data_IF_771844261974
#
_entry.id   IF_771844261974
#
_cell.length_a   1.000
_cell.length_b   1.000
_cell.length_c   1.000
_cell.angle_alpha   90.00
_cell.angle_beta   90.00
_cell.angle_gamma   90.00
#
_symmetry.space_group_name_H-M   'P 1'
#
loop_
_entity.id
_entity.type
_entity.pdbx_description
1 polymer ?
#
# COMPACT_ATOMS: atom_id res chain seq x y z
N UNK A 1 -11.12 19.47 -9.85
CA UNK A 1 -12.24 18.01 -8.63
C UNK A 1 -11.52 17.23 -8.16
N UNK A 2 -11.42 16.90 -7.41
CA UNK A 2 -10.99 15.55 -6.81
C UNK A 2 -11.38 14.45 -6.60
N UNK A 3 -10.92 13.06 -6.99
CA UNK A 3 -11.61 11.72 -6.56
C UNK A 3 -10.57 11.05 -6.61
N UNK A 4 -10.93 9.47 -6.94
CA UNK A 4 -10.10 8.42 -6.74
C UNK A 4 -10.52 7.06 -7.71
N UNK A 5 -9.35 7.02 -8.51
CA UNK A 5 -9.36 5.90 -9.61
C UNK A 5 -10.21 4.79 -9.29
N UNK A 6 -11.49 4.21 -9.53
CA UNK A 6 -12.21 2.98 -9.43
C UNK A 6 -11.72 1.72 -10.14
N UNK A 7 -11.42 2.18 -11.43
CA UNK A 7 -10.52 1.43 -12.45
C UNK A 7 -10.07 2.13 -13.65
N UNK A 8 -9.03 1.29 -14.52
CA UNK A 8 -8.48 1.87 -15.37
C UNK A 8 -8.17 0.51 -16.69
N UNK A 9 -8.99 0.29 -17.94
CA UNK A 9 -8.82 -0.52 -18.32
C UNK A 9 -7.57 0.11 -19.72
N UNK A 10 -6.85 -0.30 -19.65
CA UNK A 10 -5.42 -0.05 -20.81
C UNK A 10 -5.84 -0.91 -22.20
N UNK A 11 -6.79 -1.91 -22.62
CA UNK A 11 -6.90 -2.44 -23.68
C UNK A 11 -8.02 -1.59 -23.99
N UNK A 12 -8.90 -1.04 -23.54
CA UNK A 12 -10.19 -0.11 -23.90
C UNK A 12 -9.69 1.23 -23.95
N UNK A 13 -8.64 1.62 -23.38
CA UNK A 13 -8.12 3.29 -23.23
C UNK A 13 -8.89 4.42 -22.65
N UNK A 14 -9.80 3.70 -21.23
CA UNK A 14 -10.86 4.49 -20.82
C UNK A 14 -10.30 4.17 -18.97
N UNK A 15 -11.00 4.66 -18.12
CA UNK A 15 -10.78 4.54 -16.96
C UNK A 15 -12.09 5.45 -16.09
N UNK A 16 -12.05 5.11 -15.02
CA UNK A 16 -13.19 5.52 -14.27
C UNK A 16 -12.94 6.06 -13.18
N UNK A 17 -13.15 7.40 -12.92
CA UNK A 17 -13.42 7.91 -11.24
C UNK A 17 -14.33 8.31 -10.55
N UNK A 18 -13.99 7.70 -8.85
CA UNK A 18 -15.19 8.47 -7.71
C UNK A 18 -14.85 9.92 -7.83
N UNK A 19 -15.31 10.67 -7.85
CA UNK A 19 -15.22 12.08 -7.11
C UNK A 19 -15.64 12.19 -5.80
N UNK A 20 -15.05 13.37 -5.29
CA UNK A 20 -15.43 13.41 -3.59
C UNK A 20 -16.82 14.13 -3.77
N UNK A 21 -17.60 14.47 -4.37
CA UNK A 21 -18.40 14.95 -4.86
C UNK A 21 -19.68 14.25 -4.88
N UNK A 22 -19.24 12.41 -5.06
CA UNK A 22 -20.04 11.27 -5.03
C UNK A 22 -20.75 10.80 -6.19
N UNK A 23 -20.65 11.37 -7.20
CA UNK A 23 -20.23 11.19 -8.65
C UNK A 23 -19.38 10.75 -8.96
N UNK A 24 -19.68 9.67 -10.49
CA UNK A 24 -18.89 8.76 -11.31
C UNK A 24 -18.01 10.04 -12.55
N UNK A 25 -16.72 10.18 -12.68
CA UNK A 25 -16.41 10.67 -14.00
C UNK A 25 -15.81 9.17 -14.83
N UNK A 26 -15.95 9.11 -16.09
CA UNK A 26 -15.24 8.49 -17.06
C UNK A 26 -13.95 9.97 -17.59
N UNK A 27 -13.12 9.05 -18.16
CA UNK A 27 -11.95 9.62 -18.78
C UNK A 27 -11.39 8.65 -19.91
N UNK A 28 -10.76 9.03 -20.75
CA UNK A 28 -9.92 7.84 -21.58
C UNK A 28 -7.95 8.36 -21.63
N UNK A 29 -7.45 7.55 -21.49
CA UNK A 29 -6.35 6.90 -21.13
C UNK A 29 -5.62 8.57 -22.19
N UNK A 30 -5.60 9.02 -22.76
CA UNK A 30 -4.79 10.51 -23.69
C UNK A 30 -5.12 11.38 -22.43
N UNK A 31 -6.15 11.69 -21.90
CA UNK A 31 -6.43 12.57 -20.75
C UNK A 31 -5.67 12.31 -19.48
N UNK A 32 -4.59 11.32 -19.39
CA UNK A 32 -3.92 11.10 -17.95
C UNK A 32 -2.67 11.91 -18.39
N UNK A 33 -2.00 12.50 -17.22
CA UNK A 33 -1.10 13.13 -17.00
C UNK A 33 -0.08 13.03 -16.08
N UNK A 34 -0.23 11.42 -15.47
CA UNK A 34 1.10 11.26 -14.89
C UNK A 34 2.05 10.47 -15.71
N UNK A 35 2.99 10.05 -15.47
CA UNK A 35 4.29 9.47 -16.22
C UNK A 35 4.17 7.48 -15.89
N UNK A 36 3.29 7.00 -15.05
CA UNK A 36 3.05 6.12 -15.31
C UNK A 36 1.39 6.23 -15.16
N UNK A 37 0.28 5.14 -16.22
CA UNK A 37 -0.73 4.67 -16.19
C UNK A 37 -1.33 4.62 -14.43
N UNK A 38 -2.64 5.25 -14.25
CA UNK A 38 -3.21 4.94 -12.88
C UNK A 38 -3.51 4.10 -12.63
N UNK A 39 -3.69 3.79 -11.11
CA UNK A 39 -3.97 2.18 -10.74
C UNK A 39 -5.51 2.76 -9.83
N UNK A 40 -6.40 1.19 -9.74
CA UNK A 40 -7.73 1.59 -8.63
C UNK A 40 -7.13 1.61 -7.38
N UNK A 41 -7.74 2.82 -7.10
CA UNK A 41 -7.46 3.40 -5.47
C UNK A 41 -6.84 4.76 -5.50
N UNK A 42 -6.05 5.01 -6.67
CA UNK A 42 -5.08 6.59 -6.81
C UNK A 42 -5.94 7.23 -6.12
N UNK A 43 -5.89 8.97 -6.04
CA UNK A 43 -6.47 9.69 -5.52
C UNK A 43 -5.63 10.98 -7.08
N UNK A 44 -6.91 11.19 -7.59
CA UNK A 44 -6.80 12.20 -8.47
C UNK A 44 -7.02 13.58 -8.45
N UNK A 45 -7.04 14.71 -8.86
CA UNK A 45 -7.50 15.40 -9.37
C UNK A 45 -7.51 15.96 -10.97
N UNK A 46 -8.75 16.19 -11.29
CA UNK A 46 -9.39 16.11 -12.45
C UNK A 46 -10.15 17.26 -12.98
N UNK A 47 -10.72 18.11 -14.28
CA UNK A 47 -11.50 18.94 -14.73
C UNK A 47 -12.72 18.04 -14.94
N UNK A 48 -13.72 18.54 -14.32
CA UNK A 48 -14.90 17.76 -15.01
C UNK A 48 -15.59 18.68 -15.63
N UNK A 49 -16.14 17.48 -16.67
CA UNK A 49 -17.05 18.28 -17.81
C UNK A 49 -18.40 17.87 -17.40
N UNK A 50 -19.46 19.41 -16.59
CA UNK A 50 -20.60 18.97 -16.14
C UNK A 50 -21.58 18.44 -16.54
N UNK A 51 -21.78 18.80 -18.18
CA UNK A 51 -22.74 17.93 -18.93
C UNK A 51 -22.69 16.50 -19.30
N UNK A 52 -21.39 15.87 -18.92
CA UNK A 52 -20.84 14.46 -19.32
C UNK A 52 -20.73 13.43 -18.82
N UNK A 53 -20.87 13.94 -17.56
CA UNK A 53 -19.60 13.01 -16.69
C UNK A 53 -18.91 12.67 -16.83
N UNK A 54 -17.67 13.64 -17.49
CA UNK A 54 -16.27 13.26 -18.51
C UNK A 54 -15.25 14.00 -17.73
N UNK A 55 -14.39 13.20 -17.22
CA UNK A 55 -13.13 13.65 -16.65
C UNK A 55 -11.98 14.24 -17.82
N UNK A 56 -11.52 15.25 -18.13
CA UNK A 56 -10.35 15.56 -18.48
C UNK A 56 -9.09 15.87 -17.49
N UNK A 57 -8.11 16.21 -18.10
CA UNK A 57 -6.16 16.62 -17.55
C UNK A 57 -6.43 15.98 -16.01
N UNK A 58 -6.23 14.88 -16.30
CA UNK A 58 -6.55 13.53 -15.06
C UNK A 58 -4.93 13.87 -14.30
N UNK A 59 -4.36 14.56 -13.32
CA UNK A 59 -3.44 14.46 -12.55
C UNK A 59 -3.53 13.24 -11.51
N UNK A 60 -2.53 12.40 -11.38
CA UNK A 60 -2.22 12.09 -10.12
C UNK A 60 -1.97 13.16 -9.02
N UNK A 61 -2.75 12.64 -7.78
CA UNK A 61 -2.75 13.45 -6.37
C UNK A 61 -1.44 13.02 -5.73
N UNK A 62 -0.38 13.82 -5.90
CA UNK A 62 1.22 13.77 -5.10
C UNK A 62 0.85 13.44 -3.69
N UNK A 63 0.17 14.33 -3.28
CA UNK A 63 -0.14 14.79 -1.74
C UNK A 63 -0.22 13.25 -1.21
N UNK A 64 -1.27 12.62 -1.52
CA UNK A 64 -1.84 11.16 -0.94
C UNK A 64 -1.00 10.11 -1.41
N UNK A 65 0.23 9.83 -2.36
CA UNK A 65 1.30 9.27 -2.76
C UNK A 65 1.93 9.17 -1.48
N UNK A 66 2.45 10.33 -1.01
CA UNK A 66 3.64 10.10 0.28
C UNK A 66 3.96 9.37 1.00
N UNK A 67 2.23 9.73 2.22
CA UNK A 67 2.44 9.13 3.56
C UNK A 67 2.53 7.62 3.29
N UNK A 68 1.69 6.85 2.02
CA UNK A 68 1.91 5.49 2.21
C UNK A 68 3.38 5.23 1.64
N UNK A 69 4.12 5.96 0.50
CA UNK A 69 5.50 5.83 0.76
C UNK A 69 6.10 5.19 1.58
N UNK A 70 6.01 6.05 2.63
CA UNK A 70 6.61 6.26 4.08
C UNK A 70 6.86 5.38 4.67
N UNK A 71 4.61 4.99 5.16
CA UNK A 71 5.07 3.64 5.80
C UNK A 71 5.29 2.65 5.49
N UNK A 72 4.97 2.06 3.96
CA UNK A 72 6.08 1.31 3.67
C UNK A 72 7.97 0.91 3.68
N UNK A 73 8.43 2.33 3.64
CA UNK A 73 9.86 2.16 4.22
C UNK A 73 9.94 1.89 5.21
N UNK A 74 9.15 2.46 6.00
CA UNK A 74 9.41 2.76 7.90
C UNK A 74 9.02 0.76 8.14
N UNK A 75 7.81 0.51 7.62
CA UNK A 75 7.84 -1.03 7.73
C UNK A 75 8.93 -2.18 8.15
N UNK A 76 9.34 -1.70 6.09
CA UNK A 76 10.83 -2.65 5.56
C UNK A 76 11.62 -2.18 6.58
N UNK A 77 12.07 -1.38 7.06
CA UNK A 77 13.80 -1.08 7.85
C UNK A 77 12.78 -1.47 9.22
N UNK A 78 12.10 -1.17 9.97
CA UNK A 78 11.51 -1.89 11.06
C UNK A 78 11.58 -3.46 11.22
N UNK A 79 11.46 -4.04 10.04
CA UNK A 79 11.68 -5.63 9.58
C UNK A 79 12.98 -6.34 9.78
N UNK A 80 13.62 -4.94 8.96
CA UNK A 80 15.03 -5.46 8.91
C UNK A 80 16.18 -5.43 10.02
N UNK A 81 15.78 -4.09 10.92
CA UNK A 81 16.61 -4.15 12.12
C UNK A 81 15.88 -4.59 13.21
N UNK A 82 14.54 -4.48 12.92
CA UNK A 82 14.19 -4.96 14.33
C UNK A 82 12.93 -5.85 14.54
N UNK A 83 12.84 -6.79 13.10
CA UNK A 83 11.95 -7.43 12.84
C UNK A 83 11.91 -8.58 13.37
N UNK A 84 13.14 -9.17 13.98
CA UNK A 84 12.85 -10.32 15.46
C UNK A 84 12.22 -9.92 16.65
N UNK A 85 11.75 -8.76 17.21
CA UNK A 85 10.50 -8.18 17.76
C UNK A 85 9.18 -8.29 17.65
N UNK A 86 8.84 -8.32 16.15
CA UNK A 86 7.59 -8.22 15.58
C UNK A 86 7.16 -6.83 15.38
N UNK A 87 8.27 -6.04 15.28
CA UNK A 87 8.04 -4.16 15.91
C UNK A 87 7.12 -3.75 14.30
N UNK A 88 7.29 -4.00 13.18
CA UNK A 88 7.17 -4.20 11.58
C UNK A 88 5.62 -4.70 12.03
N UNK A 89 4.90 -5.55 12.60
CA UNK A 89 4.16 -5.70 12.95
C UNK A 89 2.72 -5.08 13.45
N UNK A 90 3.78 -4.51 14.58
CA UNK A 90 2.89 -3.59 15.98
C UNK A 90 2.55 -2.16 14.68
N UNK A 91 3.34 -1.50 14.41
CA UNK A 91 3.81 -0.68 13.01
C UNK A 91 2.34 -0.63 11.98
N UNK A 92 2.49 -1.60 11.35
CA UNK A 92 1.02 -2.05 10.67
C UNK A 92 -0.55 -2.15 11.33
N UNK A 93 0.06 -2.01 12.60
CA UNK A 93 -1.53 -2.38 13.35
C UNK A 93 -1.80 -3.90 13.50
N UNK A 94 -1.15 -4.89 12.88
CA UNK A 94 -1.16 -6.12 13.27
C UNK A 94 -0.54 -7.15 14.82
N UNK A 95 -1.50 -6.31 15.28
CA UNK A 95 -1.09 -6.48 17.48
C UNK A 95 -1.13 -7.97 18.08
N UNK A 96 -1.97 -9.23 17.42
CA UNK A 96 -1.63 -10.32 17.37
C UNK A 96 -0.40 -10.77 16.83
N UNK A 97 0.11 -10.55 15.57
CA UNK A 97 0.97 -11.00 15.12
C UNK A 97 2.37 -10.38 15.99
N UNK A 98 2.43 -9.09 16.17
CA UNK A 98 3.36 -8.90 16.91
C UNK A 98 3.76 -9.51 18.29
N UNK A 99 2.54 -9.40 18.84
CA UNK A 99 2.72 -10.14 20.48
C UNK A 99 3.38 -11.69 19.83
N UNK A 100 3.02 -12.46 18.98
CA UNK A 100 3.59 -14.02 18.68
C UNK A 100 4.82 -14.00 18.36
N UNK A 101 5.13 -13.07 17.45
CA UNK A 101 6.95 -12.69 17.65
C UNK A 101 7.15 -12.58 18.55
N UNK A 102 7.01 -11.86 19.44
CA UNK A 102 7.77 -11.05 20.72
C UNK A 102 7.78 -12.33 21.70
N UNK A 103 6.39 -12.90 21.90
CA UNK A 103 6.86 -14.38 22.67
C UNK A 103 7.80 -14.99 22.10
N UNK A 104 7.52 -15.20 21.18
CA UNK A 104 8.69 -16.35 20.03
C UNK A 104 10.13 -16.40 20.69
N UNK A 105 10.15 -14.82 20.17
CA UNK A 105 11.39 -14.43 20.26
C UNK A 105 11.83 -13.95 21.87
N UNK A 106 11.12 -13.83 22.72
CA UNK A 106 11.43 -14.27 24.32
C UNK A 106 11.63 -15.59 24.87
N UNK A 107 11.23 -16.72 24.11
CA UNK A 107 11.11 -17.88 24.46
C UNK A 107 12.11 -18.68 23.89
N UNK A 108 12.45 -17.59 22.66
CA UNK A 108 13.99 -18.40 22.29
C UNK A 108 15.05 -18.85 23.07
N UNK A 109 15.16 -17.46 23.53
CA UNK A 109 16.61 -17.41 24.81
C UNK A 109 16.36 -18.42 25.56
N UNK A 110 15.80 -19.40 26.20
CA UNK A 110 15.41 -20.69 26.78
C UNK A 110 15.31 -21.84 25.96
N UNK A 111 15.23 -21.76 24.55
CA UNK A 111 14.57 -22.83 24.16
C UNK A 111 16.46 -22.92 23.15
N UNK A 112 17.31 -22.72 23.19
CA UNK A 112 18.75 -22.59 22.51
C UNK A 112 19.00 -21.58 21.37
N UNK A 113 17.85 -20.50 21.20
CA UNK A 113 17.61 -19.70 20.03
C UNK A 113 17.03 -20.21 18.92
N UNK A 114 17.22 -21.24 18.44
CA UNK A 114 16.31 -21.73 17.33
C UNK A 114 15.15 -21.11 17.32
N UNK A 115 14.03 -20.74 18.09
CA UNK A 115 12.70 -20.14 17.67
C UNK A 115 13.02 -18.12 17.06
N UNK A 116 14.22 -17.83 18.22
CA UNK A 116 15.15 -16.64 17.73
C UNK A 116 15.35 -16.34 16.34
N UNK A 117 15.71 -17.38 15.36
CA UNK A 117 16.62 -17.15 14.45
C UNK A 117 15.27 -17.65 13.78
N UNK A 118 14.53 -18.24 13.63
CA UNK A 118 13.48 -18.64 12.87
C UNK A 118 12.91 -17.34 13.06
N UNK A 119 12.14 -16.94 13.21
CA UNK A 119 11.36 -15.39 13.82
C UNK A 119 12.19 -14.13 13.08
N UNK A 120 13.68 -14.22 13.53
CA UNK A 120 14.53 -13.30 12.78
C UNK A 120 14.25 -13.69 11.32
N UNK A 121 14.39 -14.97 10.78
CA UNK A 121 14.13 -14.81 9.15
C UNK A 121 13.03 -14.64 8.43
N UNK A 122 12.21 -15.24 9.28
CA UNK A 122 10.51 -14.51 8.42
C UNK A 122 10.39 -13.16 8.59
N UNK A 123 11.20 -11.95 9.75
CA UNK A 123 11.11 -10.79 9.52
C UNK A 123 12.19 -10.29 8.75
N UNK A 124 13.10 -11.04 8.31
CA UNK A 124 13.98 -10.46 7.30
C UNK A 124 13.19 -10.80 6.01
N UNK A 125 12.68 -12.07 5.37
CA UNK A 125 11.74 -11.84 4.51
C UNK A 125 10.94 -10.75 4.23
N UNK A 126 10.24 -10.61 5.30
CA UNK A 126 9.00 -9.58 5.59
C UNK A 126 9.38 -8.25 4.77
N UNK A 127 10.94 -8.03 5.49
CA UNK A 127 11.29 -6.17 5.26
C UNK A 127 12.12 -6.58 3.70
N UNK A 128 12.45 -7.80 3.10
CA UNK A 128 12.91 -7.66 1.48
C UNK A 128 11.31 -7.22 0.57
N UNK A 129 10.33 -8.41 1.04
CA UNK A 129 8.95 -7.94 0.98
C UNK A 129 8.30 -6.77 0.54
N UNK A 130 8.12 -6.28 1.76
CA UNK A 130 8.25 -4.75 1.43
C UNK A 130 8.84 -3.50 1.12
N UNK A 131 10.08 -3.72 1.02
CA UNK A 131 11.04 -2.64 0.52
C UNK A 131 10.44 -2.81 -1.06
N UNK A 132 10.45 -4.42 -1.33
CA UNK A 132 10.75 -4.37 -2.97
C UNK A 132 9.17 -4.39 -3.46
N UNK A 133 8.17 -4.07 -2.92
CA UNK A 133 6.51 -4.28 -3.20
C UNK A 133 6.62 -2.78 -3.74
N UNK A 134 5.53 -2.61 -4.58
CA UNK A 134 4.85 -1.27 -5.21
C UNK A 134 4.13 -0.55 -4.01
N UNK A 135 4.01 0.79 -4.08
CA UNK A 135 3.49 1.54 -3.06
C UNK A 135 1.38 0.95 -3.07
N UNK A 136 1.69 0.99 -3.71
CA UNK A 136 -0.06 0.52 -4.42
C UNK A 136 -0.36 -0.70 -3.68
N UNK A 137 0.45 -1.82 -3.98
CA UNK A 137 0.22 -3.41 -3.55
C UNK A 137 0.18 -3.47 -2.08
N UNK A 138 1.57 -3.05 -1.73
CA UNK A 138 1.98 -2.91 -0.44
C UNK A 138 0.45 -2.15 0.55
N UNK A 139 -0.03 -1.00 0.00
CA UNK A 139 -1.23 -0.50 0.39
C UNK A 139 -2.91 -1.60 0.74
N UNK A 140 -3.13 -2.07 -0.71
CA UNK A 140 -3.86 -3.12 -0.72
C UNK A 140 -3.26 -4.29 -0.16
N UNK A 141 -2.37 -4.93 -0.16
CA UNK A 141 -2.34 -5.88 0.71
C UNK A 141 -1.96 -6.36 1.88
N UNK A 142 -1.40 -5.06 2.52
CA UNK A 142 -0.87 -5.21 3.97
C UNK A 142 -1.39 -3.94 5.06
N UNK A 143 -1.85 -3.15 3.97
CA UNK A 143 -2.72 -1.77 5.06
C UNK A 143 -4.45 -2.35 4.80
N UNK A 144 -4.82 -2.27 3.56
CA UNK A 144 -6.42 -2.20 3.63
C UNK A 144 -7.02 -4.00 3.72
N UNK A 145 -5.97 -4.84 2.72
CA UNK A 145 -6.28 -6.25 2.67
C UNK A 145 -5.85 -6.82 3.82
N UNK A 146 -5.05 -6.12 5.09
CA UNK A 146 -4.76 -7.02 6.46
C UNK A 146 -4.24 -8.13 6.41
N UNK A 147 -3.25 -8.47 5.44
CA UNK A 147 -2.71 -9.93 5.62
C UNK A 147 -1.70 -9.93 6.05
N UNK A 148 -1.57 -10.67 7.27
CA UNK A 148 -1.12 -10.75 8.74
C UNK A 148 0.92 -11.52 8.20
N UNK A 149 0.89 -12.47 7.39
CA UNK A 149 2.24 -12.82 6.87
C UNK A 149 2.36 -13.07 5.42
N UNK A 150 3.36 -12.68 5.43
CA UNK A 150 4.21 -13.07 3.48
C UNK A 150 2.83 -12.90 2.61
#
# INVERSE_FOLDING_TARGET
MKGTILDVNAGAGTGLIAGDDGKRYTFVTAEWRGQTLGQAGQKVDFEAQDDTSTATAVFPDRAASTDDSSKKIAAGLLALFLGGLGIHKFYLGYTKEGVIMLVVFLLGFILLTIPTVVVGVIAFIEGIIYLTRSNADFERIYVTGRKPWF
#
